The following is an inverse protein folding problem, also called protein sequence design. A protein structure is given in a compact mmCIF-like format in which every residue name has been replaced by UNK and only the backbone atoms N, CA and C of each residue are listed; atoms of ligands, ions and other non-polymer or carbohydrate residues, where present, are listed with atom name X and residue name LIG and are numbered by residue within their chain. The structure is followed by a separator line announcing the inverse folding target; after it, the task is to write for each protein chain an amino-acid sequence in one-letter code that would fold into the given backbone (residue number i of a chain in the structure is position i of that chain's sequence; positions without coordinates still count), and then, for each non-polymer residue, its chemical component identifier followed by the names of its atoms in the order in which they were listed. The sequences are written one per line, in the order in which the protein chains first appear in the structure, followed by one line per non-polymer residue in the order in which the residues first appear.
data_IF_745615505866
#
_entry.id   IF_745615505866
#
_cell.length_a   1.000
_cell.length_b   1.000
_cell.length_c   1.000
_cell.angle_alpha   90.00
_cell.angle_beta   90.00
_cell.angle_gamma   90.00
#
_symmetry.space_group_name_H-M   'P 1'
#
loop_
_entity.id
_entity.type
_entity.pdbx_description
1 polymer ?
#
# COMPACT_ATOMS: atom_id res chain seq x y z
N UNK A 1 -18.73 40.44 63.86
CA UNK A 1 -18.24 40.80 62.52
C UNK A 1 -18.98 40.59 61.44
N UNK A 2 -18.81 41.63 60.83
CA UNK A 2 -19.67 41.51 59.05
C UNK A 2 -19.53 40.23 58.31
N UNK A 3 -20.31 39.74 57.31
CA UNK A 3 -21.56 39.99 56.86
C UNK A 3 -21.84 38.47 55.89
N UNK A 4 -23.15 38.19 55.82
CA UNK A 4 -24.06 38.67 54.52
C UNK A 4 -23.80 37.40 53.50
N UNK A 5 -24.96 36.55 53.25
CA UNK A 5 -25.36 35.58 52.25
C UNK A 5 -25.14 35.81 50.75
N UNK A 6 -25.13 34.75 50.10
CA UNK A 6 -26.09 34.77 48.97
C UNK A 6 -25.61 33.17 48.69
N UNK A 7 -27.01 32.58 48.63
CA UNK A 7 -27.40 31.42 47.74
C UNK A 7 -27.52 31.83 46.16
N UNK A 8 -27.27 30.87 45.00
CA UNK A 8 -27.77 30.28 43.72
C UNK A 8 -27.12 31.37 42.47
N UNK A 9 -26.68 30.45 41.48
CA UNK A 9 -26.73 31.05 40.41
C UNK A 9 -26.37 30.05 39.16
N UNK A 10 -27.22 28.94 38.58
CA UNK A 10 -26.11 28.15 37.95
C UNK A 10 -25.86 28.49 36.30
N UNK A 11 -25.07 28.28 36.27
CA UNK A 11 -24.30 28.84 34.64
C UNK A 11 -23.16 27.69 34.30
N UNK A 12 -23.94 27.06 33.24
CA UNK A 12 -23.27 25.95 32.44
C UNK A 12 -22.16 26.40 31.38
N UNK A 13 -21.55 25.10 31.25
CA UNK A 13 -20.46 25.47 29.90
C UNK A 13 -18.68 26.28 30.40
N UNK A 14 -17.74 24.67 30.08
CA UNK A 14 -16.77 24.52 29.07
C UNK A 14 -15.92 23.31 29.99
N UNK A 15 -16.29 22.09 29.58
CA UNK A 15 -15.45 20.94 29.32
C UNK A 15 -14.91 21.25 27.88
N UNK A 16 -14.05 21.86 27.09
CA UNK A 16 -13.16 21.13 26.50
C UNK A 16 -13.25 19.78 25.53
N UNK A 17 -13.61 20.40 24.44
CA UNK A 17 -13.81 19.70 22.93
C UNK A 17 -12.65 19.35 22.66
N UNK A 18 -12.55 17.53 23.25
CA UNK A 18 -11.82 16.54 22.54
C UNK A 18 -11.83 16.44 20.52
N UNK A 19 -11.42 16.82 20.11
CA UNK A 19 -11.57 16.20 18.64
C UNK A 19 -11.34 15.01 18.70
N UNK A 20 -12.96 15.01 17.80
CA UNK A 20 -13.13 13.63 17.25
C UNK A 20 -12.02 13.22 15.80
N UNK A 21 -11.48 12.25 15.89
CA UNK A 21 -10.72 11.70 14.40
C UNK A 21 -11.88 11.20 14.02
N UNK A 22 -10.96 11.95 12.26
CA UNK A 22 -12.26 11.85 11.34
C UNK A 22 -11.94 10.24 11.01
N UNK A 23 -13.33 10.22 11.38
CA UNK A 23 -13.61 8.52 11.29
C UNK A 23 -14.09 8.83 9.30
N UNK A 24 -13.19 8.03 8.62
CA UNK A 24 -13.13 7.62 7.27
C UNK A 24 -15.03 7.22 6.94
N UNK A 25 -15.73 7.99 6.27
CA UNK A 25 -17.30 7.32 5.89
C UNK A 25 -16.79 5.56 5.66
N UNK A 26 -17.60 4.80 6.00
CA UNK A 26 -17.64 3.54 6.16
C UNK A 26 -17.82 3.07 4.64
N UNK A 27 -16.86 2.91 3.72
CA UNK A 27 -17.02 2.71 2.35
C UNK A 27 -17.43 0.73 2.48
N UNK A 28 -18.36 0.66 1.72
CA UNK A 28 -18.81 -0.75 1.06
C UNK A 28 -17.47 -1.13 0.37
N UNK A 29 -16.95 -2.23 1.17
CA UNK A 29 -15.69 -2.80 1.20
C UNK A 29 -15.60 -3.71 -0.16
N UNK A 30 -16.93 -4.19 -0.76
CA UNK A 30 -17.29 -4.72 -2.23
C UNK A 30 -17.63 -3.87 -3.46
N UNK A 31 -17.99 -2.68 -2.85
CA UNK A 31 -17.89 -1.77 -3.91
C UNK A 31 -16.91 -1.41 -5.61
N UNK A 32 -17.06 -1.40 -6.18
CA UNK A 32 -16.12 -0.96 -7.29
C UNK A 32 -15.25 0.31 -7.04
N UNK A 33 -16.18 1.17 -6.70
CA UNK A 33 -16.11 2.80 -6.33
C UNK A 33 -15.25 3.18 -5.09
N UNK A 34 -15.36 2.04 -4.27
CA UNK A 34 -14.20 2.26 -2.86
C UNK A 34 -13.40 1.58 -2.98
N UNK A 35 -13.17 0.25 -4.23
CA UNK A 35 -12.44 -0.29 -4.27
C UNK A 35 -11.21 0.99 -5.48
N UNK A 36 -12.06 1.86 -6.45
CA UNK A 36 -11.33 2.37 -7.18
C UNK A 36 -10.65 3.83 -6.14
N UNK A 37 -11.46 4.60 -5.34
CA UNK A 37 -10.89 4.87 -4.57
C UNK A 37 -9.17 4.86 -3.72
N UNK A 38 -9.83 3.23 -3.09
CA UNK A 38 -8.37 2.49 -2.54
C UNK A 38 -7.24 2.98 -3.50
N UNK A 39 -7.79 2.26 -4.60
CA UNK A 39 -6.39 2.18 -5.85
C UNK A 39 -5.85 3.73 -6.02
N UNK A 40 -6.77 4.66 -6.19
CA UNK A 40 -6.17 6.30 -6.70
C UNK A 40 -5.38 6.47 -5.25
N UNK A 41 -5.52 6.21 -4.06
CA UNK A 41 -5.04 6.84 -3.09
C UNK A 41 -3.53 5.81 -2.94
N UNK A 42 -3.43 4.54 -2.87
CA UNK A 42 -2.60 3.89 -3.40
C UNK A 42 -0.91 4.28 -4.26
N UNK A 43 -1.92 4.79 -5.94
CA UNK A 43 -1.48 5.29 -6.78
C UNK A 43 -0.51 6.45 -6.66
N UNK A 44 -1.58 7.42 -5.98
CA UNK A 44 -1.37 8.70 -5.07
C UNK A 44 0.21 8.69 -3.85
N UNK A 45 0.18 7.68 -3.12
CA UNK A 45 0.99 7.33 -2.06
C UNK A 45 2.44 6.74 -2.96
N UNK A 46 2.25 5.90 -3.53
CA UNK A 46 3.00 5.55 -4.47
C UNK A 46 4.26 5.97 -5.08
N UNK A 47 3.29 6.86 -6.28
CA UNK A 47 4.13 8.01 -6.68
C UNK A 47 5.24 9.04 -5.68
N UNK A 48 4.29 9.31 -5.20
CA UNK A 48 5.10 10.67 -3.85
C UNK A 48 6.71 10.18 -3.56
N UNK A 49 6.27 8.90 -2.91
CA UNK A 49 7.63 7.75 -3.21
C UNK A 49 8.40 7.65 -3.87
N UNK A 50 8.30 7.21 -4.88
CA UNK A 50 8.95 6.59 -6.10
C UNK A 50 9.58 7.67 -7.04
N UNK A 51 8.98 8.69 -7.17
CA UNK A 51 9.16 9.64 -8.00
C UNK A 51 9.51 11.00 -6.95
N UNK A 52 8.48 11.44 -6.17
CA UNK A 52 8.60 12.17 -5.02
C UNK A 52 9.79 12.74 -4.13
N UNK A 53 9.54 13.43 -3.17
CA UNK A 53 10.26 13.18 -2.19
C UNK A 53 9.80 12.96 -0.67
N UNK A 54 8.98 12.40 -0.77
CA UNK A 54 8.32 11.90 0.44
C UNK A 54 9.20 10.99 1.27
N UNK A 55 10.28 10.13 0.40
CA UNK A 55 11.28 9.43 1.23
C UNK A 55 12.48 10.15 0.86
N UNK A 56 13.47 10.30 2.00
CA UNK A 56 14.89 10.54 2.00
C UNK A 56 15.39 9.33 1.49
N UNK A 57 16.12 9.12 -0.01
CA UNK A 57 16.25 7.86 -0.67
C UNK A 57 17.99 7.81 -0.13
N UNK A 58 19.00 6.73 0.76
CA UNK A 58 20.48 6.73 0.82
C UNK A 58 20.99 5.64 -0.12
N UNK A 59 21.72 6.17 -0.98
CA UNK A 59 21.94 4.80 -2.49
C UNK A 59 22.98 3.97 -0.96
N UNK A 60 22.65 2.91 -1.69
CA UNK A 60 23.49 1.44 -1.21
C UNK A 60 25.08 1.92 -1.72
N UNK A 61 25.71 1.64 -0.45
CA UNK A 61 27.39 1.52 -0.87
C UNK A 61 27.55 -0.12 -1.59
N UNK A 62 28.53 0.05 -2.68
CA UNK A 62 29.04 -1.16 -3.29
C UNK A 62 28.12 -1.94 -4.30
N UNK A 63 27.20 -0.63 -5.02
CA UNK A 63 26.88 -1.37 -6.51
C UNK A 63 27.30 -0.28 -7.07
N UNK A 64 27.80 -1.03 -8.02
CA UNK A 64 28.45 0.06 -9.35
C UNK A 64 27.67 -0.74 -11.00
N UNK A 65 27.12 0.20 -11.23
CA UNK A 65 26.64 0.13 -12.77
C UNK A 65 27.25 -0.77 -13.87
N UNK A 66 26.97 -1.64 -14.00
CA UNK A 66 27.63 -2.45 -14.97
C UNK A 66 26.63 -2.50 -16.17
N UNK A 67 26.69 -2.56 -17.15
CA UNK A 67 26.49 -2.14 -18.72
C UNK A 67 24.56 -2.32 -19.06
N UNK A 68 23.96 -3.48 -17.90
CA UNK A 68 22.82 -3.90 -17.79
C UNK A 68 22.15 -3.05 -16.37
N UNK A 69 22.98 -2.10 -16.01
CA UNK A 69 22.92 -1.82 -14.75
C UNK A 69 21.18 -1.56 -14.30
N UNK A 70 20.46 -2.40 -12.52
CA UNK A 70 20.00 -1.26 -11.95
C UNK A 70 20.96 -0.51 -11.35
N UNK A 71 19.75 0.91 -11.57
CA UNK A 71 20.85 2.11 -11.29
C UNK A 71 20.60 2.99 -10.11
N UNK A 72 20.09 2.35 -9.56
CA UNK A 72 20.01 3.04 -7.75
C UNK A 72 19.15 2.30 -7.36
N UNK A 73 19.55 1.22 -5.94
CA UNK A 73 19.56 0.62 -4.12
C UNK A 73 18.61 1.66 -3.50
N UNK A 74 18.06 2.35 -2.72
CA UNK A 74 17.93 3.00 -1.84
C UNK A 74 17.07 2.15 -0.65
N UNK A 75 17.11 2.54 0.54
CA UNK A 75 16.68 1.85 1.08
C UNK A 75 16.22 3.39 2.45
N UNK A 76 14.92 3.62 2.70
CA UNK A 76 14.84 4.66 3.44
C UNK A 76 14.02 3.85 5.39
N UNK A 77 14.64 4.57 6.18
CA UNK A 77 14.46 3.66 7.69
C UNK A 77 13.15 4.74 8.22
N UNK A 78 13.07 5.82 7.72
CA UNK A 78 12.52 7.27 8.39
C UNK A 78 10.99 7.15 7.95
N UNK A 79 10.25 6.45 7.33
CA UNK A 79 8.80 5.98 6.80
C UNK A 79 8.17 5.40 7.99
N UNK A 80 6.67 4.98 8.04
CA UNK A 80 6.61 3.71 8.84
C UNK A 80 6.92 2.40 7.91
N UNK A 81 7.25 1.55 8.46
CA UNK A 81 8.13 0.53 7.75
C UNK A 81 9.64 0.88 7.05
N UNK A 82 9.84 0.04 6.07
CA UNK A 82 10.93 0.00 5.02
C UNK A 82 10.71 0.28 2.96
N UNK A 83 11.20 1.25 2.71
CA UNK A 83 11.08 1.30 1.69
C UNK A 83 12.30 1.00 0.95
N UNK A 84 12.27 0.40 -0.36
CA UNK A 84 12.94 0.42 -1.07
C UNK A 84 12.87 0.75 -2.31
N UNK A 85 13.69 1.40 -3.56
CA UNK A 85 13.59 1.82 -4.69
C UNK A 85 14.54 1.20 -5.86
N UNK A 86 14.19 0.67 -6.56
CA UNK A 86 15.15 -0.06 -7.58
C UNK A 86 14.66 0.65 -9.07
N UNK A 87 15.61 0.61 -9.69
CA UNK A 87 16.28 1.43 -10.69
C UNK A 87 16.64 0.59 -11.86
N UNK A 88 16.06 0.63 -13.04
CA UNK A 88 16.98 -0.52 -13.97
C UNK A 88 16.77 0.08 -15.25
N UNK A 89 17.06 0.05 -16.54
CA UNK A 89 17.09 -0.27 -17.94
C UNK A 89 16.67 -1.60 -18.26
N UNK A 90 15.78 -1.79 -19.36
CA UNK A 90 15.29 -3.11 -20.05
C UNK A 90 15.15 -2.95 -21.44
N UNK A 91 15.51 -3.77 -22.18
CA UNK A 91 14.86 -3.72 -23.62
C UNK A 91 14.02 -4.53 -24.17
N UNK A 92 12.80 -3.71 -23.32
CA UNK A 92 11.63 -4.21 -23.45
C UNK A 92 10.35 -3.44 -23.37
N UNK A 93 9.23 -3.63 -23.89
CA UNK A 93 8.10 -2.57 -23.51
C UNK A 93 7.55 -2.78 -22.37
N UNK A 94 6.70 -1.55 -21.82
CA UNK A 94 6.27 -1.58 -20.48
C UNK A 94 4.91 -2.56 -20.48
N UNK A 95 4.42 -2.71 -21.44
CA UNK A 95 3.29 -4.15 -21.12
C UNK A 95 4.05 -5.38 -21.04
N UNK A 96 5.34 -5.53 -21.40
CA UNK A 96 5.98 -7.17 -21.57
C UNK A 96 6.33 -7.25 -20.16
N UNK A 97 7.04 -5.81 -19.69
CA UNK A 97 7.77 -5.88 -18.26
C UNK A 97 6.30 -5.97 -17.19
N UNK A 98 5.54 -5.47 -17.44
CA UNK A 98 4.26 -5.89 -16.57
C UNK A 98 3.99 -7.06 -16.55
N UNK A 99 3.93 -8.12 -17.69
CA UNK A 99 3.49 -9.23 -17.91
C UNK A 99 4.45 -9.94 -16.84
N UNK A 100 5.89 -9.90 -16.85
CA UNK A 100 6.70 -10.50 -16.29
C UNK A 100 6.84 -10.14 -15.05
N UNK A 101 6.39 -8.96 -14.42
CA UNK A 101 6.23 -8.49 -13.08
C UNK A 101 5.06 -8.71 -12.05
N UNK A 102 4.30 -9.37 -12.97
CA UNK A 102 2.77 -9.74 -12.44
C UNK A 102 2.73 -11.44 -12.36
N UNK A 103 3.58 -11.99 -13.38
CA UNK A 103 3.72 -13.41 -13.25
C UNK A 103 4.95 -13.59 -11.84
N UNK A 104 4.68 -13.21 -10.47
CA UNK A 104 5.80 -13.69 -9.64
C UNK A 104 6.03 -14.97 -9.48
N UNK A 105 5.25 -15.96 -9.70
CA UNK A 105 5.38 -17.62 -9.10
C UNK A 105 6.94 -17.53 -10.49
N UNK A 106 7.09 -17.00 -11.54
CA UNK A 106 8.40 -17.62 -12.18
C UNK A 106 9.47 -16.77 -11.88
N UNK A 107 9.22 -15.70 -11.31
CA UNK A 107 11.11 -15.41 -10.99
C UNK A 107 10.72 -14.77 -9.37
N UNK A 108 10.17 -14.97 -8.68
CA UNK A 108 9.87 -14.45 -7.32
C UNK A 108 9.95 -16.16 -6.14
N UNK A 109 11.26 -16.42 -5.87
CA UNK A 109 11.45 -17.80 -5.66
C UNK A 109 10.82 -17.87 -4.58
N UNK A 110 10.51 -17.11 -3.20
CA UNK A 110 9.64 -17.34 -2.45
C UNK A 110 8.29 -17.09 -2.50
N UNK A 111 7.79 -16.98 -3.55
CA UNK A 111 5.98 -16.73 -4.32
C UNK A 111 5.87 -18.42 -4.21
N UNK A 112 5.07 -18.78 -3.18
CA UNK A 112 4.64 -19.92 -3.21
C UNK A 112 3.20 -20.40 -4.01
N UNK A 113 2.43 -19.08 -4.59
CA UNK A 113 1.39 -19.17 -5.23
C UNK A 113 0.54 -17.86 -5.30
N UNK A 114 0.40 -16.89 -6.28
CA UNK A 114 -0.29 -16.19 -6.25
C UNK A 114 -1.55 -16.09 -7.26
N UNK A 115 -2.93 -16.07 -6.87
CA UNK A 115 -3.81 -15.98 -7.21
C UNK A 115 -5.02 -14.77 -7.30
N UNK A 116 -5.17 -14.86 -8.49
CA UNK A 116 -6.00 -13.17 -9.04
C UNK A 116 -7.79 -13.72 -8.55
N UNK A 117 -8.04 -13.45 -7.66
CA UNK A 117 -9.15 -13.68 -7.34
C UNK A 117 -10.64 -12.76 -8.15
N UNK A 118 -10.28 -11.36 -8.36
CA UNK A 118 -10.82 -10.20 -8.84
C UNK A 118 -10.67 -9.56 -9.98
N UNK A 119 -11.05 -9.37 -11.26
CA UNK A 119 -10.30 -7.96 -11.81
C UNK A 119 -11.55 -7.48 -12.51
N UNK A 120 -11.40 -6.07 -12.19
CA UNK A 120 -12.37 -4.85 -12.36
C UNK A 120 -11.66 -3.87 -13.11
N UNK A 121 -12.03 -4.05 -14.62
CA UNK A 121 -11.73 -2.18 -15.25
C UNK A 121 -12.01 -1.40 -14.77
N UNK A 122 -11.70 -0.11 -14.45
CA UNK A 122 -12.00 1.27 -14.39
C UNK A 122 -12.41 1.76 -14.99
N UNK A 123 -12.91 3.17 -15.22
CA UNK A 123 -13.48 4.22 -16.68
C UNK A 123 -12.75 4.97 -16.67
N UNK A 124 -11.10 4.93 -15.99
CA UNK A 124 -10.31 5.73 -16.68
C UNK A 124 -9.22 5.05 -17.49
N UNK A 125 -9.88 3.57 -18.22
CA UNK A 125 -8.38 2.79 -18.44
C UNK A 125 -7.36 1.61 -17.74
N UNK A 126 -7.79 2.15 -16.39
CA UNK A 126 -6.88 1.33 -15.35
C UNK A 126 -7.70 0.03 -15.05
N UNK A 127 -7.13 -0.90 -14.43
CA UNK A 127 -7.32 -2.73 -14.38
C UNK A 127 -6.91 -2.34 -12.46
N UNK A 128 -7.95 -2.66 -12.11
CA UNK A 128 -8.04 -3.10 -10.04
C UNK A 128 -7.96 -4.65 -10.43
N UNK A 129 -7.00 -5.15 -9.17
CA UNK A 129 -7.03 -7.03 -9.24
C UNK A 129 -6.74 -6.81 -7.93
N UNK A 130 -7.73 -8.06 -7.05
CA UNK A 130 -7.81 -8.75 -6.19
C UNK A 130 -6.82 -10.08 -6.07
N UNK A 131 -5.86 -9.59 -5.07
CA UNK A 131 -4.38 -10.61 -5.59
C UNK A 131 -4.32 -11.59 -3.82
N UNK A 132 -4.65 -12.62 -3.61
CA UNK A 132 -4.08 -13.60 -2.76
C UNK A 132 -2.79 -14.12 -3.30
N UNK A 133 -1.62 -14.23 -2.48
CA UNK A 133 -0.37 -14.28 -2.55
C UNK A 133 -0.10 -15.19 -1.37
N UNK A 134 1.04 -16.00 -1.30
CA UNK A 134 1.32 -16.94 -0.20
C UNK A 134 2.98 -16.81 -0.82
N UNK A 135 4.06 -17.24 0.11
CA UNK A 135 4.80 -17.02 0.23
C UNK A 135 5.74 -17.73 1.53
N UNK A 136 6.79 -19.04 0.66
CA UNK A 136 7.57 -20.06 2.18
C UNK A 136 8.19 -18.94 3.07
N UNK A 137 8.13 -19.61 4.10
CA UNK A 137 8.88 -19.49 5.33
C UNK A 137 10.24 -18.88 5.00
N UNK A 138 10.95 -17.83 5.37
CA UNK A 138 12.52 -17.41 5.00
C UNK A 138 13.55 -17.65 5.41
N UNK A 139 12.79 -18.53 6.73
CA UNK A 139 13.71 -18.93 7.80
C UNK A 139 12.91 -20.50 8.41
N UNK A 140 13.70 -21.42 8.88
CA UNK A 140 13.18 -22.29 9.26
C UNK A 140 12.27 -22.06 10.96
N UNK A 141 12.55 -20.76 10.90
CA UNK A 141 12.26 -19.81 13.10
C UNK A 141 11.38 -19.11 12.33
N UNK A 142 10.81 -19.03 10.70
CA UNK A 142 9.71 -18.40 10.87
C UNK A 142 8.85 -18.59 9.99
N UNK A 143 7.64 -18.24 10.44
CA UNK A 143 6.23 -18.69 9.85
C UNK A 143 5.97 -18.19 8.73
N UNK A 144 5.48 -18.96 7.33
CA UNK A 144 5.14 -18.49 6.37
C UNK A 144 4.20 -17.32 6.04
N UNK A 145 3.98 -16.11 5.08
CA UNK A 145 3.31 -15.45 5.32
C UNK A 145 2.50 -15.20 3.64
N UNK A 146 1.12 -14.73 4.14
CA UNK A 146 0.18 -14.55 3.17
C UNK A 146 0.21 -13.54 3.00
N UNK A 147 -0.59 -12.57 1.49
CA UNK A 147 -0.94 -11.60 1.28
C UNK A 147 -2.07 -11.20 0.59
N UNK A 148 -3.21 -10.20 1.23
CA UNK A 148 -4.24 -10.12 0.39
C UNK A 148 -4.10 -9.16 0.02
N UNK A 149 -3.93 -8.11 -1.12
CA UNK A 149 -3.82 -6.80 -1.76
C UNK A 149 -4.62 -6.40 -2.85
N UNK A 150 -4.73 -5.38 -3.20
CA UNK A 150 -5.32 -4.15 -4.00
C UNK A 150 -4.07 -3.99 -5.08
N UNK A 151 -3.86 -4.59 -6.15
CA UNK A 151 -2.95 -4.29 -7.18
C UNK A 151 -3.74 -3.75 -8.51
N UNK A 152 -3.41 -1.86 -8.43
CA UNK A 152 -4.39 -1.28 -9.82
C UNK A 152 -2.90 -0.83 -10.88
N UNK A 153 -3.24 -1.31 -11.94
CA UNK A 153 -2.63 -1.31 -12.97
C UNK A 153 -3.03 -0.14 -14.11
N UNK A 154 -2.54 1.27 -14.32
CA UNK A 154 -3.04 2.14 -14.98
C UNK A 154 -1.90 2.83 -15.95
N UNK A 155 -2.53 3.40 -16.94
CA UNK A 155 -1.71 4.32 -17.53
C UNK A 155 -1.30 5.93 -17.43
N UNK A 156 -0.51 6.78 -17.43
CA UNK A 156 -0.12 8.14 -16.91
C UNK A 156 -0.16 8.77 -18.19
N UNK A 157 -0.41 10.24 -17.85
CA UNK A 157 -0.80 11.27 -19.17
C UNK A 157 0.42 10.98 -20.51
N UNK A 158 1.77 11.14 -19.07
CA UNK A 158 3.08 10.89 -19.98
C UNK A 158 3.21 9.52 -20.78
N UNK A 159 2.38 8.98 -20.52
CA UNK A 159 2.45 7.26 -21.30
C UNK A 159 3.22 6.52 -20.49
N UNK A 160 3.62 6.92 -19.19
CA UNK A 160 3.82 5.86 -18.45
C UNK A 160 2.93 4.97 -17.81
N UNK A 161 3.47 3.68 -17.92
CA UNK A 161 2.90 2.75 -17.13
C UNK A 161 3.07 2.19 -15.48
N UNK A 162 2.13 2.67 -15.10
CA UNK A 162 2.22 2.00 -13.61
C UNK A 162 1.32 0.93 -13.11
N UNK A 163 1.97 0.49 -12.15
CA UNK A 163 1.28 -1.17 -11.21
C UNK A 163 1.96 -0.27 -9.92
N UNK A 164 0.81 -0.13 -9.13
CA UNK A 164 0.92 -0.17 -7.57
C UNK A 164 0.23 -1.08 -6.55
N UNK A 165 0.46 -1.83 -5.79
CA UNK A 165 -0.24 -2.24 -4.67
C UNK A 165 -0.18 -2.26 -3.32
N UNK A 166 -1.37 -2.76 -2.74
CA UNK A 166 -1.49 -2.33 -1.21
C UNK A 166 -2.06 -3.72 -0.43
N UNK A 167 -2.19 -3.84 0.54
CA UNK A 167 -2.82 -4.77 1.71
C UNK A 167 -4.21 -4.04 1.43
N UNK A 168 -4.88 -4.90 1.54
CA UNK A 168 -6.59 -4.74 2.00
C UNK A 168 -6.43 -5.40 3.14
N UNK A 169 -7.33 -4.45 3.89
CA UNK A 169 -7.50 -4.40 5.70
C UNK A 169 -8.51 -3.33 5.86
N UNK A 170 -9.05 -4.13 6.76
CA UNK A 170 -10.01 -3.14 7.83
C UNK A 170 -9.97 -1.99 7.50
N UNK A 171 -9.03 -0.96 7.97
CA UNK A 171 -8.34 0.23 8.49
C UNK A 171 -8.60 1.06 6.35
N UNK A 172 -7.69 0.36 5.75
CA UNK A 172 -8.07 0.87 4.58
C UNK A 172 -9.76 0.51 3.88
N UNK A 173 -10.42 -0.23 4.26
CA UNK A 173 -11.94 0.05 3.84
C UNK A 173 -12.00 -1.37 3.03
N UNK A 174 -11.19 -2.17 2.69
CA UNK A 174 -10.96 -2.94 1.59
C UNK A 174 -11.54 -4.21 2.27
N UNK A 175 -12.15 -4.94 1.10
CA UNK A 175 -13.15 -6.57 1.99
C UNK A 175 -12.11 -7.46 2.33
N UNK A 176 -12.59 -7.80 3.00
CA UNK A 176 -12.09 -9.43 3.84
C UNK A 176 -11.28 -10.60 2.96
N UNK A 177 -10.62 -10.68 2.96
CA UNK A 177 -9.70 -11.59 2.51
C UNK A 177 -9.79 -12.72 3.06
N UNK A 178 -9.65 -13.48 2.05
CA UNK A 178 -9.37 -15.36 2.83
C UNK A 178 -8.87 -14.96 4.35
N UNK A 179 -9.06 -16.60 4.92
CA UNK A 179 -8.52 -16.77 6.27
C UNK A 179 -7.13 -17.26 6.36
N UNK A 180 -6.28 -16.83 6.82
CA UNK A 180 -4.78 -16.82 7.29
C UNK A 180 -4.81 -17.64 8.09
N UNK A 181 -5.02 -19.26 7.92
CA UNK A 181 -5.24 -20.28 9.01
C UNK A 181 -3.59 -21.38 9.29
N UNK A 182 -3.01 -21.12 8.38
CA UNK A 182 -1.41 -21.39 8.50
C UNK A 182 -0.24 -20.32 8.20
N UNK A 183 -0.74 -19.39 8.13
CA UNK A 183 0.06 -17.87 7.58
C UNK A 183 -0.04 -16.90 8.59
N UNK A 184 0.76 -16.15 8.69
CA UNK A 184 0.87 -14.91 9.33
C UNK A 184 0.45 -13.54 8.30
N UNK A 185 -0.81 -13.26 7.85
CA UNK A 185 -1.06 -11.97 7.11
C UNK A 185 0.09 -10.99 7.62
N UNK A 186 1.11 -10.63 6.27
CA UNK A 186 1.70 -9.70 6.02
C UNK A 186 0.89 -8.34 5.48
N UNK A 187 1.15 -7.03 5.82
CA UNK A 187 1.11 -5.97 5.21
C UNK A 187 2.33 -5.03 4.63
N UNK A 188 1.33 -4.79 2.92
CA UNK A 188 2.28 -4.29 2.43
C UNK A 188 1.74 -2.84 2.25
N UNK A 189 2.50 -1.96 2.55
CA UNK A 189 2.30 -0.26 2.27
C UNK A 189 2.09 -0.05 0.72
N UNK A 190 1.64 0.75 0.05
CA UNK A 190 1.59 1.47 -1.24
C UNK A 190 2.83 1.09 -1.60
N UNK A 191 3.11 0.67 -2.61
CA UNK A 191 4.21 -0.02 -3.06
C UNK A 191 4.16 -0.27 -4.79
#
# INVERSE_FOLDING_TARGET
TTDTSCESVVITDQQQQQNPNPQRPQRDANNPASLLAIAEETLAEFLSKATGTAVDWVQMIGMKPGPDSIGIVAVSRNCSGVAARVCGLVSLEPTKVAEILKDRPSWYRDCRCLDVLSVIPTGNGGIIELIYMQTYAPTTLAVARDFWTLRYTTSLEDGSLVICERSLTTSTGGPTGPPASCFVRAEMLPS
#
